data_IF_830982361962
#
_entry.id   IF_830982361962
#
_cell.length_a   1.000
_cell.length_b   1.000
_cell.length_c   1.000
_cell.angle_alpha   90.00
_cell.angle_beta   90.00
_cell.angle_gamma   90.00
#
_symmetry.space_group_name_H-M   'P 1'
#
loop_
_entity.id
_entity.type
_entity.pdbx_description
1 polymer ?
#
# COMPACT_ATOMS: atom_id res chain seq x y z
N UNK A 1 -16.42 34.12 -37.49
CA UNK A 1 -15.92 33.85 -36.79
C UNK A 1 -15.92 32.46 -36.30
N UNK A 2 -14.99 31.42 -37.28
CA UNK A 2 -15.18 29.84 -36.65
C UNK A 2 -14.76 29.62 -34.93
N UNK A 3 -15.41 29.32 -34.56
CA UNK A 3 -15.27 28.34 -32.77
C UNK A 3 -15.11 26.75 -33.31
N UNK A 4 -14.14 26.87 -34.06
CA UNK A 4 -13.68 25.40 -33.83
C UNK A 4 -12.68 24.99 -32.52
N UNK A 5 -14.10 24.54 -31.73
CA UNK A 5 -13.41 24.03 -30.53
C UNK A 5 -14.56 22.37 -29.83
N UNK A 6 -14.74 21.96 -31.54
CA UNK A 6 -15.14 20.31 -31.37
C UNK A 6 -13.75 19.58 -30.57
N UNK A 7 -13.43 19.98 -29.21
CA UNK A 7 -13.03 18.90 -28.40
C UNK A 7 -13.60 17.38 -28.71
N UNK A 8 -13.58 16.75 -29.32
CA UNK A 8 -14.06 15.32 -29.87
C UNK A 8 -12.39 14.78 -29.11
N UNK A 9 -13.11 14.44 -27.79
CA UNK A 9 -12.00 13.89 -27.32
C UNK A 9 -12.87 12.45 -27.18
N UNK A 10 -13.77 11.84 -28.34
CA UNK A 10 -14.85 10.93 -28.12
C UNK A 10 -14.39 9.79 -29.34
N UNK A 11 -12.69 9.73 -28.06
CA UNK A 11 -12.05 9.07 -29.06
C UNK A 11 -11.08 8.04 -28.36
N UNK A 12 -11.87 6.89 -28.04
CA UNK A 12 -11.66 5.70 -27.26
C UNK A 12 -11.11 5.76 -25.93
N UNK A 13 -11.79 6.02 -24.34
CA UNK A 13 -11.31 5.54 -23.53
C UNK A 13 -10.69 4.15 -23.54
N UNK A 14 -9.57 3.91 -22.13
CA UNK A 14 -8.90 2.42 -22.48
C UNK A 14 -10.06 1.88 -21.85
N UNK A 15 -10.79 2.02 -21.04
CA UNK A 15 -11.67 1.01 -20.33
C UNK A 15 -12.62 0.84 -21.53
N UNK A 16 -13.49 1.26 -22.53
CA UNK A 16 -14.37 0.57 -23.83
C UNK A 16 -12.86 -0.21 -24.61
N UNK A 17 -11.96 0.26 -24.67
CA UNK A 17 -11.48 -0.38 -25.94
C UNK A 17 -11.36 -2.10 -25.02
N UNK A 18 -10.69 -1.94 -23.74
CA UNK A 18 -10.45 -3.32 -22.35
C UNK A 18 -12.00 -3.78 -22.32
N UNK A 19 -13.20 -3.04 -22.30
CA UNK A 19 -14.65 -3.71 -22.36
C UNK A 19 -14.95 -4.72 -23.55
N UNK A 20 -14.25 -4.23 -24.76
CA UNK A 20 -14.72 -4.76 -25.67
C UNK A 20 -14.29 -6.00 -26.48
N UNK A 21 -12.90 -6.10 -25.87
CA UNK A 21 -11.86 -6.74 -26.05
C UNK A 21 -11.69 -7.96 -24.90
N UNK A 22 -12.52 -8.00 -23.93
CA UNK A 22 -11.83 -8.29 -22.48
C UNK A 22 -12.37 -10.05 -22.68
N UNK A 23 -11.38 -11.44 -22.08
CA UNK A 23 -11.98 -11.84 -21.82
C UNK A 23 -13.65 -12.90 -21.23
N UNK A 24 -14.18 -13.37 -21.79
CA UNK A 24 -15.65 -13.56 -21.19
C UNK A 24 -15.57 -14.59 -19.79
N UNK A 25 -14.96 -13.38 -18.43
CA UNK A 25 -14.84 -14.16 -17.42
C UNK A 25 -15.74 -15.42 -16.92
N UNK A 26 -15.39 -16.81 -16.69
CA UNK A 26 -16.34 -17.73 -16.43
C UNK A 26 -16.23 -18.10 -14.86
N UNK A 27 -16.61 -18.52 -14.18
CA UNK A 27 -16.56 -19.13 -12.62
C UNK A 27 -15.47 -20.77 -12.74
N UNK A 28 -15.09 -20.97 -13.79
CA UNK A 28 -14.15 -21.88 -14.03
C UNK A 28 -12.47 -20.86 -14.26
N UNK A 29 -12.34 -19.84 -14.28
CA UNK A 29 -11.50 -19.27 -14.80
C UNK A 29 -11.13 -18.93 -13.51
N UNK A 30 -12.31 -17.87 -12.92
CA UNK A 30 -11.74 -17.46 -11.30
C UNK A 30 -11.36 -18.60 -9.84
N UNK A 31 -12.12 -20.02 -10.52
CA UNK A 31 -11.64 -20.91 -9.31
C UNK A 31 -10.02 -21.76 -10.05
N UNK A 32 -9.26 -21.08 -11.18
CA UNK A 32 -8.00 -22.16 -11.72
C UNK A 32 -7.43 -21.83 -10.55
N UNK A 33 -6.66 -22.76 -9.87
CA UNK A 33 -5.39 -22.75 -9.11
C UNK A 33 -4.07 -21.69 -9.78
N UNK A 34 -4.45 -20.69 -10.98
CA UNK A 34 -3.20 -19.85 -11.12
C UNK A 34 -4.25 -18.52 -11.42
N UNK A 35 -5.10 -18.32 -11.20
CA UNK A 35 -6.12 -17.03 -11.65
C UNK A 35 -5.30 -15.92 -10.68
N UNK A 36 -4.56 -15.01 -10.66
CA UNK A 36 -4.00 -14.09 -9.73
C UNK A 36 -4.66 -13.07 -10.60
N UNK A 37 -5.45 -12.05 -10.23
CA UNK A 37 -6.07 -10.94 -10.41
C UNK A 37 -5.13 -9.83 -10.96
N UNK A 38 -4.30 -10.04 -10.33
CA UNK A 38 -2.94 -8.74 -10.10
C UNK A 38 -2.15 -9.10 -10.94
N UNK A 39 -1.55 -10.16 -11.11
CA UNK A 39 -1.13 -10.78 -12.85
C UNK A 39 -1.30 -10.30 -13.95
N UNK A 40 -2.94 -10.28 -14.26
CA UNK A 40 -3.27 -9.99 -15.20
C UNK A 40 -3.27 -8.98 -15.42
N UNK A 41 -3.84 -8.07 -14.49
CA UNK A 41 -3.18 -6.48 -15.03
C UNK A 41 -2.27 -6.21 -15.15
N UNK A 42 -1.17 -6.72 -14.35
CA UNK A 42 0.05 -6.12 -14.94
C UNK A 42 0.69 -6.50 -15.71
N UNK A 43 -0.05 -7.59 -16.33
CA UNK A 43 0.52 -8.02 -17.65
C UNK A 43 -0.35 -7.34 -18.64
N UNK A 44 -1.30 -6.93 -18.79
CA UNK A 44 -2.23 -5.35 -19.34
C UNK A 44 -1.31 -3.96 -19.44
N UNK A 45 -0.74 -3.92 -17.95
CA UNK A 45 -0.42 -2.68 -18.51
C UNK A 45 0.74 -1.79 -19.46
N UNK A 46 1.15 -2.26 -20.53
CA UNK A 46 1.62 -1.89 -21.62
C UNK A 46 0.90 -1.13 -22.38
N UNK A 47 -0.81 -2.22 -22.35
CA UNK A 47 -2.11 -1.93 -23.09
C UNK A 47 -2.87 -1.15 -22.98
N UNK A 48 -3.34 -0.84 -21.42
CA UNK A 48 -4.36 -0.29 -20.58
C UNK A 48 -3.50 0.29 -19.45
N UNK A 49 -2.45 1.47 -19.58
CA UNK A 49 -1.56 2.05 -18.17
C UNK A 49 -2.52 2.38 -17.38
N UNK A 50 -3.58 2.93 -17.68
CA UNK A 50 -4.09 4.20 -16.58
C UNK A 50 -5.13 3.20 -16.38
N UNK A 51 -5.82 2.42 -16.68
CA UNK A 51 -7.02 1.19 -16.97
C UNK A 51 -6.09 0.20 -15.68
N UNK A 52 -4.98 0.13 -15.81
CA UNK A 52 -4.52 -1.43 -15.13
C UNK A 52 -3.90 -0.50 -13.72
N UNK A 53 -3.39 0.28 -14.13
CA UNK A 53 -3.01 1.35 -12.91
C UNK A 53 -4.19 1.01 -11.47
N UNK A 54 -5.27 1.83 -12.25
CA UNK A 54 -6.43 1.81 -11.49
C UNK A 54 -7.06 0.44 -10.92
N UNK A 55 -7.04 -0.67 -11.72
CA UNK A 55 -7.75 -2.09 -11.16
C UNK A 55 -6.58 -2.57 -10.14
N UNK A 56 -5.61 -2.08 -10.23
CA UNK A 56 -4.36 -2.71 -9.49
C UNK A 56 -4.30 -2.20 -8.08
N UNK A 57 -4.69 -0.49 -8.03
CA UNK A 57 -4.80 -0.03 -6.78
C UNK A 57 -6.05 -0.23 -6.28
N UNK A 58 -7.12 -0.70 -7.13
CA UNK A 58 -8.28 -1.55 -6.26
C UNK A 58 -8.02 -2.63 -5.10
N UNK A 59 -7.77 -3.47 -6.75
CA UNK A 59 -7.30 -4.61 -6.15
C UNK A 59 -6.58 -5.23 -5.08
N UNK A 60 -5.41 -4.34 -4.72
CA UNK A 60 -4.82 -4.16 -3.88
C UNK A 60 -5.00 -3.61 -2.17
N UNK A 61 -6.46 -3.26 -2.18
CA UNK A 61 -7.18 -2.69 -1.42
C UNK A 61 -7.45 -4.08 -0.20
N UNK A 62 -7.16 -4.15 1.23
CA UNK A 62 -7.33 -5.19 1.47
C UNK A 62 -8.69 -5.39 2.07
N UNK A 63 -9.87 -6.92 1.93
CA UNK A 63 -10.88 -6.60 1.80
C UNK A 63 -11.42 -6.71 3.34
N UNK A 64 -10.14 -6.68 4.36
CA UNK A 64 -11.06 -6.72 5.31
C UNK A 64 -9.49 -5.90 6.69
N UNK A 65 -9.86 -5.46 7.76
CA UNK A 65 -9.38 -5.21 8.91
C UNK A 65 -8.48 -6.55 9.57
N UNK A 66 -8.77 -7.41 8.96
CA UNK A 66 -8.25 -8.78 9.99
C UNK A 66 -6.87 -8.44 10.10
N UNK A 67 -6.31 -8.43 8.92
CA UNK A 67 -4.68 -8.19 9.13
C UNK A 67 -4.25 -7.37 10.75
N UNK A 68 -4.96 -5.97 10.52
CA UNK A 68 -4.63 -5.16 11.37
C UNK A 68 -5.05 -5.55 12.71
N UNK A 69 -6.45 -6.29 12.96
CA UNK A 69 -6.34 -6.72 14.13
C UNK A 69 -5.35 -7.53 14.74
N UNK A 70 -5.19 -8.54 13.73
CA UNK A 70 -4.22 -9.65 14.21
C UNK A 70 -3.03 -8.66 14.81
N UNK A 71 -2.12 -7.71 13.89
CA UNK A 71 -1.27 -6.95 14.53
C UNK A 71 -1.15 -6.26 15.32
N UNK A 72 -2.47 -5.56 15.72
CA UNK A 72 -2.98 -4.98 17.12
C UNK A 72 -2.82 -5.92 18.31
N UNK A 73 -3.52 -6.91 17.68
CA UNK A 73 -3.45 -8.22 19.00
C UNK A 73 -2.08 -9.09 18.76
N UNK A 74 -1.41 -9.07 18.35
CA UNK A 74 0.18 -9.56 18.35
C UNK A 74 0.96 -8.66 19.13
N UNK A 75 0.60 -7.09 18.83
CA UNK A 75 1.06 -5.70 19.61
C UNK A 75 0.86 -5.73 21.03
N UNK A 76 -0.58 -6.50 21.08
CA UNK A 76 -1.16 -5.85 22.86
C UNK A 76 -0.43 -7.16 23.65
N UNK A 77 -0.21 -8.34 22.68
CA UNK A 77 0.48 -9.47 24.04
C UNK A 77 2.17 -8.58 23.76
N UNK A 78 2.60 -8.04 22.62
CA UNK A 78 4.27 -7.08 23.16
C UNK A 78 4.21 -6.77 24.36
N UNK A 79 2.51 -5.45 24.13
CA UNK A 79 2.58 -4.80 25.43
C UNK A 79 2.21 -5.10 26.84
N UNK A 80 1.62 -6.40 27.16
CA UNK A 80 1.21 -7.51 28.06
C UNK A 80 2.69 -7.56 29.11
N UNK A 81 2.80 -8.04 30.05
CA UNK A 81 3.63 -7.72 31.31
C UNK A 81 5.00 -6.80 31.02
N UNK A 82 5.55 -7.09 30.31
CA UNK A 82 7.14 -7.27 30.15
C UNK A 82 8.24 -6.23 30.01
N UNK A 83 7.33 -4.92 29.71
CA UNK A 83 8.38 -3.98 29.24
C UNK A 83 7.66 -2.37 29.74
N UNK A 84 7.18 -1.97 30.84
CA UNK A 84 6.81 -0.44 31.18
C UNK A 84 7.21 1.15 30.46
N UNK A 85 8.43 0.82 29.28
CA UNK A 85 8.81 1.97 28.28
C UNK A 85 9.23 2.03 27.24
N UNK A 86 8.57 0.79 26.34
CA UNK A 86 8.13 1.17 24.74
C UNK A 86 7.33 2.20 24.64
N UNK A 87 8.04 3.00 23.74
CA UNK A 87 7.66 4.50 23.41
C UNK A 87 6.74 3.33 22.16
N UNK A 88 5.49 4.29 21.38
CA UNK A 88 4.74 3.64 20.52
C UNK A 88 5.75 4.00 18.87
N UNK A 89 6.60 4.51 19.05
CA UNK A 89 7.26 4.73 18.08
C UNK A 89 8.39 3.50 17.42
N UNK A 90 9.14 3.08 18.57
CA UNK A 90 9.52 1.72 18.21
C UNK A 90 8.96 0.68 18.15
N UNK A 91 7.90 1.07 18.78
CA UNK A 91 6.95 -0.45 18.67
C UNK A 91 7.03 -0.55 17.39
N UNK A 92 6.04 0.90 16.59
CA UNK A 92 5.68 0.87 15.37
C UNK A 92 7.33 0.34 14.18
N UNK A 93 8.35 0.63 14.30
CA UNK A 93 9.36 0.07 13.71
C UNK A 93 9.31 -0.70 14.01
N UNK A 94 9.60 -1.36 14.98
CA UNK A 94 9.68 -2.84 15.32
C UNK A 94 8.54 -3.96 14.67
N UNK A 95 7.64 -3.27 14.40
CA UNK A 95 6.32 -4.00 13.63
C UNK A 95 7.01 -3.87 12.40
N UNK A 96 7.44 -3.17 11.49
CA UNK A 96 7.62 -2.68 10.21
C UNK A 96 8.49 -3.57 10.00
N UNK A 97 10.15 -3.77 10.84
CA UNK A 97 10.82 -4.55 10.31
C UNK A 97 10.41 -6.21 10.61
N UNK A 98 9.43 -6.60 11.57
CA UNK A 98 8.89 -7.92 11.64
C UNK A 98 8.40 -7.83 10.55
N UNK A 99 7.68 -7.02 9.87
CA UNK A 99 6.96 -7.12 8.10
C UNK A 99 7.48 -7.54 7.56
N UNK A 100 9.05 -6.31 7.32
CA UNK A 100 10.36 -6.80 6.16
C UNK A 100 10.49 -8.04 6.35
N UNK A 101 10.95 -8.29 7.44
CA UNK A 101 11.50 -9.36 7.41
C UNK A 101 10.92 -11.00 6.74
N UNK A 102 9.36 -10.76 7.30
CA UNK A 102 8.24 -11.96 6.72
C UNK A 102 8.49 -11.65 5.27
N UNK A 103 8.44 -10.43 4.75
CA UNK A 103 8.07 -10.00 3.13
C UNK A 103 9.88 -10.75 2.71
N UNK A 104 10.71 -11.39 3.34
CA UNK A 104 12.19 -11.64 2.78
C UNK A 104 13.15 -10.57 2.50
N UNK A 105 12.98 -9.47 2.85
CA UNK A 105 14.24 -8.50 3.19
C UNK A 105 15.17 -8.98 4.41
N UNK A 106 16.55 -9.05 4.57
CA UNK A 106 17.47 -9.47 4.92
C UNK A 106 18.04 -8.33 6.09
N UNK A 107 17.92 -7.85 7.17
CA UNK A 107 18.51 -6.62 8.05
C UNK A 107 19.89 -7.46 8.02
N UNK A 108 20.59 -5.61 7.87
CA UNK A 108 22.13 -6.39 8.09
C UNK A 108 22.23 -6.50 9.41
N UNK A 109 23.64 -7.65 9.52
CA UNK A 109 23.60 -8.76 10.49
C UNK A 109 24.19 -7.88 11.80
N UNK A 110 24.62 -6.87 12.01
CA UNK A 110 25.09 -6.02 13.23
C UNK A 110 24.44 -4.56 13.27
N UNK A 111 23.60 -4.66 14.46
CA UNK A 111 23.41 -3.06 14.97
C UNK A 111 25.00 -2.35 15.49
N UNK A 112 25.39 -1.61 15.17
CA UNK A 112 26.64 -0.59 15.62
C UNK A 112 26.51 -0.48 17.01
N UNK A 113 25.19 0.20 17.39
CA UNK A 113 25.50 0.88 18.58
C UNK A 113 24.09 0.46 19.31
N UNK A 114 24.48 0.65 20.39
CA UNK A 114 23.06 0.89 21.99
C UNK A 114 22.73 2.13 21.87
N UNK A 115 21.46 2.32 21.18
CA UNK A 115 20.62 3.17 21.39
C UNK A 115 19.35 3.28 22.38
N UNK A 116 19.10 4.01 23.06
CA UNK A 116 18.22 3.98 23.77
C UNK A 116 16.62 4.28 23.14
N UNK A 117 15.53 4.42 23.15
CA UNK A 117 14.21 4.74 22.53
C UNK A 117 14.51 6.31 22.19
N UNK A 118 15.00 6.87 23.56
CA UNK A 118 14.62 8.33 23.18
C UNK A 118 16.00 8.82 22.65
N UNK A 119 16.77 7.65 22.02
CA UNK A 119 17.95 8.23 21.57
C UNK A 119 17.59 8.22 20.09
N UNK A 120 16.82 7.03 19.85
CA UNK A 120 16.76 6.69 18.21
C UNK A 120 15.53 7.48 18.01
N UNK A 121 14.53 7.95 18.74
CA UNK A 121 13.53 8.83 18.41
C UNK A 121 13.87 10.36 17.86
N UNK A 122 14.97 10.91 19.00
CA UNK A 122 16.04 12.06 18.17
C UNK A 122 16.92 12.01 16.92
N UNK A 123 17.59 11.03 17.06
CA UNK A 123 18.72 10.49 15.78
C UNK A 123 17.59 10.42 14.38
N UNK A 124 16.01 9.74 14.66
CA UNK A 124 15.52 9.24 13.06
C UNK A 124 14.18 10.18 13.35
N UNK A 125 14.33 11.15 14.21
CA UNK A 125 12.96 12.72 13.91
C UNK A 125 11.40 11.31 13.84
N UNK A 126 11.72 10.20 14.52
CA UNK A 126 10.15 9.83 14.44
C UNK A 126 9.12 10.32 14.94
N UNK A 127 9.14 11.14 15.73
CA UNK A 127 8.03 12.13 16.35
C UNK A 127 7.51 13.19 14.91
N UNK A 128 8.14 13.34 13.88
CA UNK A 128 7.82 14.31 12.73
C UNK A 128 6.79 13.94 12.38
N UNK A 129 6.22 12.71 11.75
CA UNK A 129 5.21 12.46 11.42
C UNK A 129 3.84 12.43 11.33
N UNK A 130 3.64 13.25 12.75
CA UNK A 130 2.07 13.38 13.46
C UNK A 130 2.13 14.89 13.40
N UNK A 131 3.19 15.75 12.38
CA UNK A 131 3.07 17.44 12.40
C UNK A 131 2.06 16.98 11.10
N UNK A 132 0.39 17.83 11.09
CA UNK A 132 -0.05 17.79 9.18
C UNK A 132 1.09 18.99 9.17
N UNK A 133 1.02 18.72 8.01
CA UNK A 133 1.85 19.38 7.10
C UNK A 133 0.89 20.55 7.01
N UNK A 134 1.71 22.28 7.17
CA UNK A 134 1.05 23.11 7.77
C UNK A 134 0.20 23.96 6.28
N UNK A 135 0.31 23.04 5.45
CA UNK A 135 0.24 22.81 3.68
C UNK A 135 -0.94 22.69 3.42
N UNK A 136 -1.45 22.42 4.03
CA UNK A 136 -3.34 21.50 3.14
C UNK A 136 -4.64 22.58 4.07
N UNK A 137 -4.28 23.94 4.05
CA UNK A 137 -4.76 24.68 4.20
C UNK A 137 -4.76 26.22 3.24
N UNK A 138 -5.36 25.29 2.00
CA UNK A 138 -5.88 25.96 1.07
C UNK A 138 -6.95 25.17 0.27
N UNK A 139 -7.90 25.17 0.47
CA UNK A 139 -9.10 25.57 -0.76
C UNK A 139 -10.10 25.70 0.14
N UNK A 140 -11.04 26.88 0.12
CA UNK A 140 -12.07 27.14 0.78
C UNK A 140 -12.93 27.52 -0.89
#
# INVERSE_FOLDING_TARGET
MEDADSDDEEGCDEYLRWRNFKPKWSKTVFESPGSNLIAYWVELRPKYPTLARFAIDILTIPASSCECERMFSELGDLLAPRRRNIGSQLLAALQCIRSWMRGGKRLPARATTALSDDDLERLYDLASWDKPNEMDDYCD
#
